data_IF_479577454882
#
_entry.id   IF_479577454882
#
_cell.length_a   1.000
_cell.length_b   1.000
_cell.length_c   1.000
_cell.angle_alpha   90.00
_cell.angle_beta   90.00
_cell.angle_gamma   90.00
#
_symmetry.space_group_name_H-M   'P 1'
#
loop_
_entity.id
_entity.type
_entity.pdbx_description
1 polymer ?
#
# COMPACT_ATOMS: atom_id res chain seq x y z
N UNK A 1 5.42 -0.06 -14.33
CA UNK A 1 5.35 -1.27 -13.64
C UNK A 1 6.08 -1.68 -12.53
N UNK A 2 7.67 -1.18 -12.35
CA UNK A 2 8.78 -1.26 -11.73
C UNK A 2 8.74 -0.40 -10.36
N UNK A 3 7.83 0.50 -10.28
CA UNK A 3 7.66 1.67 -9.42
C UNK A 3 6.67 1.34 -8.73
N UNK A 4 5.62 0.35 -9.08
CA UNK A 4 4.75 0.00 -8.01
C UNK A 4 5.11 -1.60 -7.25
N UNK A 5 6.23 -1.71 -7.71
CA UNK A 5 6.90 -3.23 -6.58
C UNK A 5 7.47 -2.51 -5.91
N UNK A 6 8.28 -1.67 -6.49
CA UNK A 6 8.94 -0.69 -5.20
C UNK A 6 8.57 0.24 -4.29
N UNK A 7 7.71 0.68 -4.76
CA UNK A 7 6.75 1.56 -3.75
C UNK A 7 6.05 0.69 -2.88
N UNK A 8 5.41 -0.61 -3.03
CA UNK A 8 4.78 -1.29 -2.32
C UNK A 8 5.98 -2.32 -1.15
N UNK A 9 7.06 -2.68 -1.46
CA UNK A 9 7.65 -3.17 -0.70
C UNK A 9 8.49 -2.77 0.37
N UNK A 10 8.54 -0.97 0.37
CA UNK A 10 8.87 -0.70 1.83
C UNK A 10 7.52 -0.43 2.78
N UNK A 11 6.28 -0.24 2.62
CA UNK A 11 4.99 -0.25 3.50
C UNK A 11 5.42 -1.53 3.91
N UNK A 12 4.82 -2.64 3.38
CA UNK A 12 4.76 -4.04 3.82
C UNK A 12 5.93 -4.43 4.53
N UNK A 13 7.16 -4.21 4.42
CA UNK A 13 8.09 -4.02 5.44
C UNK A 13 7.92 -3.55 6.55
N UNK A 14 7.59 -2.28 6.73
CA UNK A 14 7.38 -1.39 8.28
C UNK A 14 6.34 -2.05 8.76
N UNK A 15 5.08 -2.96 7.47
CA UNK A 15 4.24 -3.31 8.69
C UNK A 15 4.48 -4.49 9.32
N UNK A 16 5.31 -5.31 8.76
CA UNK A 16 5.61 -6.52 9.52
C UNK A 16 6.30 -6.23 10.53
N UNK A 17 7.11 -5.28 10.41
CA UNK A 17 8.14 -4.57 11.56
C UNK A 17 7.45 -4.28 12.94
N UNK A 18 6.15 -3.57 12.54
CA UNK A 18 5.33 -3.10 13.30
C UNK A 18 4.65 -4.63 13.89
N UNK A 19 3.98 -5.41 13.65
CA UNK A 19 3.03 -6.51 13.74
C UNK A 19 4.15 -7.44 14.76
N UNK A 20 5.43 -7.21 14.75
CA UNK A 20 6.20 -8.11 15.86
C UNK A 20 7.55 -7.16 16.23
N UNK A 21 6.70 -5.75 16.50
CA UNK A 21 7.73 -4.84 17.09
C UNK A 21 7.88 -5.57 18.65
N UNK A 22 7.74 -6.44 19.47
CA UNK A 22 8.47 -6.57 20.51
C UNK A 22 9.82 -7.70 20.36
N UNK A 23 9.66 -8.73 19.67
CA UNK A 23 10.38 -9.10 18.74
C UNK A 23 11.94 -8.56 18.22
N UNK A 24 11.39 -7.65 17.71
CA UNK A 24 12.38 -6.85 16.80
C UNK A 24 13.59 -5.83 17.98
N UNK A 25 12.54 -5.34 18.88
CA UNK A 25 13.01 -4.34 19.65
C UNK A 25 13.82 -4.95 21.24
N UNK A 26 13.27 -6.48 21.22
CA UNK A 26 14.50 -7.20 21.91
C UNK A 26 15.49 -8.01 21.15
N UNK A 27 16.01 -7.97 20.46
CA UNK A 27 16.71 -8.01 19.26
C UNK A 27 18.15 -6.89 19.10
N UNK A 28 19.40 -7.65 19.07
CA UNK A 28 20.35 -6.05 18.71
C UNK A 28 20.39 -5.89 17.36
N UNK A 29 19.59 -6.50 16.76
CA UNK A 29 19.77 -5.77 15.04
C UNK A 29 19.01 -4.52 15.10
N UNK A 30 19.67 -3.89 13.91
CA UNK A 30 19.38 -2.36 13.92
C UNK A 30 17.91 -2.68 12.77
N UNK A 31 17.12 -1.88 13.54
CA UNK A 31 15.51 -2.10 13.10
C UNK A 31 15.41 -0.46 12.88
N UNK A 32 14.26 -0.13 12.42
CA UNK A 32 13.76 1.24 12.13
C UNK A 32 12.93 1.72 13.57
N UNK A 33 12.24 0.76 14.33
CA UNK A 33 11.87 0.76 15.34
C UNK A 33 12.75 1.27 16.79
N UNK A 34 14.04 1.36 16.87
CA UNK A 34 15.05 1.48 17.52
C UNK A 34 15.52 3.07 17.36
N UNK A 35 15.14 3.43 16.48
CA UNK A 35 15.73 4.77 15.67
C UNK A 35 14.75 5.79 15.34
N UNK A 36 13.25 5.71 15.14
CA UNK A 36 12.37 5.82 14.80
C UNK A 36 11.01 5.34 15.84
N UNK A 37 10.23 6.77 16.78
CA UNK A 37 9.46 6.45 17.22
C UNK A 37 8.33 5.77 16.05
N UNK A 38 7.18 4.47 17.22
CA UNK A 38 6.00 4.19 16.07
C UNK A 38 5.22 5.20 14.81
N UNK A 39 5.02 6.08 16.16
CA UNK A 39 4.26 7.48 15.69
C UNK A 39 5.15 8.07 14.29
N UNK A 40 6.18 8.13 14.03
CA UNK A 40 7.16 8.86 12.98
C UNK A 40 6.98 7.75 11.86
N UNK A 41 7.22 6.50 12.27
CA UNK A 41 6.65 5.51 11.19
C UNK A 41 5.20 5.45 10.37
N UNK A 42 4.31 5.33 11.29
CA UNK A 42 3.01 5.64 10.72
C UNK A 42 2.70 6.98 10.05
N UNK A 43 3.59 8.09 10.39
CA UNK A 43 3.33 9.32 8.94
C UNK A 43 3.94 9.00 8.01
N UNK A 44 5.33 8.37 7.98
CA UNK A 44 6.28 7.58 6.67
C UNK A 44 5.11 6.40 6.05
N UNK A 45 4.41 5.93 6.93
CA UNK A 45 3.91 4.94 5.90
C UNK A 45 2.24 5.10 5.15
N UNK A 46 1.80 6.41 5.79
CA UNK A 46 0.83 7.43 5.18
C UNK A 46 1.34 8.20 3.35
N UNK A 47 2.42 8.60 4.22
CA UNK A 47 3.43 9.28 3.03
C UNK A 47 3.29 8.53 1.51
N UNK A 48 4.06 7.27 1.88
CA UNK A 48 3.82 5.76 0.92
C UNK A 48 3.25 5.17 0.86
N UNK A 49 2.35 5.23 1.43
CA UNK A 49 0.97 5.20 0.69
C UNK A 49 0.11 5.93 -0.63
N UNK A 50 0.73 7.45 -0.15
CA UNK A 50 0.02 8.38 -1.12
C UNK A 50 0.59 8.06 -2.25
N UNK A 51 2.24 8.03 -2.50
CA UNK A 51 2.72 7.94 -3.40
C UNK A 51 2.62 6.76 -4.58
N UNK A 52 2.22 5.15 -3.70
CA UNK A 52 1.86 4.45 -4.24
C UNK A 52 0.60 4.55 -4.64
N UNK A 53 -0.47 5.27 -4.26
CA UNK A 53 -1.96 5.40 -5.04
C UNK A 53 -1.54 6.32 -5.48
N UNK A 54 -0.81 7.33 -6.23
CA UNK A 54 -0.65 8.57 -7.25
C UNK A 54 0.15 7.20 -8.26
N UNK A 55 0.88 6.26 -8.18
CA UNK A 55 1.46 5.67 -9.11
C UNK A 55 0.38 4.52 -9.59
N UNK A 56 -0.52 4.09 -8.80
CA UNK A 56 -1.49 3.16 -9.23
C UNK A 56 -2.47 3.85 -9.89
N UNK A 57 -3.26 5.09 -9.83
CA UNK A 57 -3.92 5.91 -10.21
C UNK A 57 -3.09 5.96 -11.25
N UNK A 58 -1.98 6.66 -12.24
CA UNK A 58 -1.50 7.17 -13.43
C UNK A 58 -1.93 5.63 -14.46
N UNK A 59 -2.16 4.48 -14.13
CA UNK A 59 -2.49 3.18 -14.55
C UNK A 59 -4.11 3.64 -15.13
N UNK A 60 -4.70 4.40 -14.77
CA UNK A 60 -6.07 4.61 -14.90
C UNK A 60 -5.99 5.89 -16.30
N UNK A 61 -5.33 6.67 -16.17
CA UNK A 61 -4.30 8.31 -16.58
C UNK A 61 -3.89 8.05 -17.86
N UNK A 62 -3.47 6.74 -18.27
CA UNK A 62 -2.40 6.40 -19.71
C UNK A 62 -3.33 6.22 -20.48
N UNK A 63 -3.45 6.15 -21.74
CA UNK A 63 -4.20 6.08 -22.89
C UNK A 63 -4.19 4.76 -23.76
N UNK A 64 -4.52 4.14 -22.76
CA UNK A 64 -4.38 2.43 -23.34
C UNK A 64 -5.94 2.28 -23.22
N UNK A 65 -6.40 1.14 -24.67
CA UNK A 65 -7.56 0.57 -24.59
C UNK A 65 -7.97 -0.20 -23.83
N UNK A 66 -8.59 0.22 -22.43
CA UNK A 66 -8.72 -0.94 -21.49
C UNK A 66 -10.20 -0.44 -21.49
N UNK A 67 -11.33 -1.25 -21.11
CA UNK A 67 -12.49 -0.92 -21.03
C UNK A 67 -12.65 -0.27 -19.96
N UNK A 68 -13.87 0.65 -20.09
CA UNK A 68 -14.42 1.62 -18.85
C UNK A 68 -14.47 0.83 -17.62
N UNK A 69 -15.28 0.14 -17.20
CA UNK A 69 -15.18 -0.76 -16.34
C UNK A 69 -13.82 -0.67 -15.60
N UNK A 70 -13.16 -1.28 -15.72
CA UNK A 70 -11.33 -1.81 -15.34
C UNK A 70 -11.17 -0.40 -14.87
N UNK A 71 -11.16 0.91 -15.60
CA UNK A 71 -10.47 2.00 -15.39
C UNK A 71 -11.06 2.37 -13.94
N UNK A 72 -12.36 2.42 -14.18
CA UNK A 72 -13.26 2.95 -12.81
C UNK A 72 -12.83 1.85 -11.64
N UNK A 73 -12.34 0.99 -11.68
CA UNK A 73 -12.02 -0.48 -10.60
C UNK A 73 -10.73 -0.10 -10.51
N UNK A 74 -9.79 0.25 -11.26
CA UNK A 74 -8.46 0.98 -11.27
C UNK A 74 -8.28 2.10 -10.40
N UNK A 75 -9.14 3.25 -10.50
CA UNK A 75 -9.20 4.75 -10.04
C UNK A 75 -9.61 4.06 -8.00
N UNK A 76 -11.20 3.55 -8.14
CA UNK A 76 -11.50 3.05 -7.15
C UNK A 76 -10.63 2.36 -6.05
N UNK A 77 -9.81 1.74 -6.15
CA UNK A 77 -8.83 0.76 -5.69
C UNK A 77 -7.65 1.42 -5.21
N UNK A 78 -7.10 2.83 -6.52
CA UNK A 78 -6.18 3.71 -6.05
C UNK A 78 -6.65 5.02 -4.61
N UNK A 79 -7.88 4.85 -4.48
CA UNK A 79 -8.30 5.56 -3.36
C UNK A 79 -8.66 5.52 -2.44
N UNK A 80 -9.24 4.11 -2.25
CA UNK A 80 -9.41 3.63 -1.43
C UNK A 80 -8.21 3.13 -0.16
N UNK A 81 -7.30 2.96 -0.99
CA UNK A 81 -6.00 2.95 -0.07
C UNK A 81 -6.13 3.50 0.95
N UNK A 82 -5.15 4.65 0.07
CA UNK A 82 -4.81 5.91 0.92
C UNK A 82 -5.78 6.25 2.32
N UNK A 83 -7.19 6.10 2.03
CA UNK A 83 -8.33 6.60 3.07
C UNK A 83 -8.46 5.45 3.58
N UNK A 84 -8.00 4.27 3.90
CA UNK A 84 -8.15 2.98 4.80
C UNK A 84 -7.32 3.37 5.65
N UNK A 85 -5.56 4.04 5.11
CA UNK A 85 -4.40 3.52 5.65
C UNK A 85 -4.67 5.07 6.44
N UNK A 86 -4.68 6.05 6.14
CA UNK A 86 -5.48 7.69 6.74
C UNK A 86 -6.49 7.20 7.55
N UNK A 87 -7.54 6.91 7.49
CA UNK A 87 -8.52 6.65 8.31
C UNK A 87 -7.62 5.59 9.40
N UNK A 88 -7.28 4.64 9.73
CA UNK A 88 -6.79 3.83 10.54
C UNK A 88 -5.48 3.67 11.28
N UNK A 89 -4.72 4.74 10.45
CA UNK A 89 -3.42 5.11 11.36
C UNK A 89 -3.28 6.55 11.92
N UNK A 90 -4.27 7.25 11.57
CA UNK A 90 -3.94 8.66 12.48
C UNK A 90 -5.69 8.96 13.37
N UNK A 91 -6.64 8.09 13.15
CA UNK A 91 -8.29 7.49 13.97
C UNK A 91 -8.20 6.98 15.02
N UNK A 92 -7.92 5.86 14.62
CA UNK A 92 -8.00 5.01 15.89
C UNK A 92 -6.82 5.05 16.78
N UNK A 93 -6.78 4.61 18.09
CA UNK A 93 -6.38 4.54 19.19
C UNK A 93 -5.36 3.33 19.35
N UNK A 94 -5.78 1.99 18.68
CA UNK A 94 -5.35 0.72 18.46
C UNK A 94 -4.77 0.60 16.94
N UNK A 95 -3.96 -0.02 16.54
CA UNK A 95 -3.51 -0.23 15.08
C UNK A 95 -3.51 -1.61 14.96
N UNK A 96 -4.32 -2.25 13.96
CA UNK A 96 -4.15 -3.25 13.66
C UNK A 96 -3.07 -3.95 12.27
N UNK A 97 -1.77 -3.84 12.07
CA UNK A 97 -0.24 -3.58 11.63
C UNK A 97 -1.09 -5.13 10.65
N UNK A 98 -1.52 -6.11 11.29
CA UNK A 98 -1.36 -7.46 10.64
C UNK A 98 -3.25 -6.83 9.03
N UNK A 99 -4.13 -6.32 10.00
CA UNK A 99 -4.95 -6.18 8.76
C UNK A 99 -4.40 -4.55 7.50
N UNK A 100 -3.87 -4.44 8.22
CA UNK A 100 -2.81 -3.12 7.00
C UNK A 100 -2.29 -3.80 6.21
N UNK A 101 -1.45 -4.82 6.50
CA UNK A 101 -0.38 -5.57 5.94
C UNK A 101 -1.44 -6.67 4.68
N UNK A 102 -2.95 -7.20 5.20
CA UNK A 102 -3.51 -8.11 4.44
C UNK A 102 -3.90 -6.49 3.01
N UNK A 103 -4.62 -5.63 3.53
CA UNK A 103 -5.20 -4.79 2.82
C UNK A 103 -4.59 -4.33 1.59
N UNK A 104 -2.68 -3.57 2.04
CA UNK A 104 -2.03 -3.68 0.90
C UNK A 104 -1.45 -4.33 -0.04
N UNK A 105 -1.30 -6.26 0.64
CA UNK A 105 -1.30 -7.12 -0.49
C UNK A 105 -2.36 -7.31 -1.34
N UNK A 106 -3.60 -7.39 -0.62
CA UNK A 106 -5.01 -7.23 -1.26
C UNK A 106 -5.05 -6.34 -2.65
N UNK A 107 -4.70 -4.95 -2.21
CA UNK A 107 -5.26 -3.76 -3.28
C UNK A 107 -4.17 -4.45 -4.02
N UNK A 108 -2.45 -4.88 -4.08
CA UNK A 108 -1.92 -4.94 -4.89
C UNK A 108 -2.41 -5.85 -5.85
N UNK A 109 -3.09 -6.76 -5.43
CA UNK A 109 -3.12 -8.59 -6.06
C UNK A 109 -4.44 -8.02 -7.09
N UNK A 110 -5.37 -7.51 -6.24
CA UNK A 110 -6.19 -6.92 -7.13
C UNK A 110 -6.37 -5.47 -8.28
N UNK A 111 -4.78 -4.88 -7.93
CA UNK A 111 -4.55 -3.51 -8.87
C UNK A 111 -4.04 -4.91 -10.04
N UNK A 112 -2.95 -5.58 -10.19
CA UNK A 112 -2.61 -6.42 -11.01
C UNK A 112 -3.24 -7.36 -11.99
N UNK A 113 -4.47 -7.97 -11.14
CA UNK A 113 -5.68 -8.17 -11.65
C UNK A 113 -6.22 -7.62 -12.93
N UNK A 114 -6.95 -6.53 -12.10
CA UNK A 114 -7.30 -5.58 -12.96
C UNK A 114 -6.89 -5.06 -14.05
N UNK A 115 -5.19 -4.97 -14.17
CA UNK A 115 -4.65 -4.61 -15.26
C UNK A 115 -4.42 -5.80 -16.13
N UNK A 116 -4.01 -7.12 -15.72
CA UNK A 116 -4.11 -8.21 -16.53
C UNK A 116 -5.68 -8.35 -17.56
N UNK A 117 -6.18 -8.38 -16.73
CA UNK A 117 -8.01 -8.43 -17.21
C UNK A 117 -7.89 -7.26 -18.17
N UNK A 118 -7.19 -6.10 -18.25
CA UNK A 118 -7.84 -4.85 -18.87
C UNK A 118 -7.08 -5.61 -20.26
N UNK A 119 -5.90 -5.51 -19.90
CA UNK A 119 -4.83 -6.22 -21.08
C UNK A 119 -6.01 -7.14 -22.11
N UNK A 120 -5.78 -8.15 -21.47
CA UNK A 120 -6.66 -9.55 -22.50
C UNK A 120 -8.36 -8.99 -22.97
N UNK A 121 -8.53 -8.47 -22.25
CA UNK A 121 -10.21 -7.44 -22.79
C UNK A 121 -9.74 -6.41 -24.26
N UNK A 122 -8.52 -5.81 -24.27
CA UNK A 122 -8.04 -4.66 -25.35
C UNK A 122 -7.63 -5.34 -26.85
N UNK A 123 -7.69 -6.79 -26.91
CA UNK A 123 -7.40 -7.71 -28.18
C UNK A 123 -8.37 -7.83 -28.52
#
# INVERSE_FOLDING_TARGET
VVSLFILWQVPHFWLVLLSHRDDYTGSDLPNLLNQLPEKSVKRLLIIWIGALSFVMLMFAALPYPIWAGIRYGVMANGLVLPAIFSYGLVVRKTTNYRFFFIVLNSTLLIHMVLLGAGRMAGE
#
